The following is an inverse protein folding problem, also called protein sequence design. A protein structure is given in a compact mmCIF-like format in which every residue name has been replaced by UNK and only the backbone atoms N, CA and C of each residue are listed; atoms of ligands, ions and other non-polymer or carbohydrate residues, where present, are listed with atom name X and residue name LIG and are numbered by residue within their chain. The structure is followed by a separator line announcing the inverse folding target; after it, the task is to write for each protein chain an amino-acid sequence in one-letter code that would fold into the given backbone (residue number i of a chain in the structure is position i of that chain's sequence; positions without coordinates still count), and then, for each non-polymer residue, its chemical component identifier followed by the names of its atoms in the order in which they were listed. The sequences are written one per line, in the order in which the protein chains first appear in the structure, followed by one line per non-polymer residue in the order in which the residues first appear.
data_IF_081660884803
#
_entry.id   IF_081660884803
#
_cell.length_a   1.000
_cell.length_b   1.000
_cell.length_c   1.000
_cell.angle_alpha   90.00
_cell.angle_beta   90.00
_cell.angle_gamma   90.00
#
_symmetry.space_group_name_H-M   'P 1'
#
loop_
_entity.id
_entity.type
_entity.pdbx_description
1 polymer ?
#
# COMPACT_ATOMS: atom_id res chain seq x y z
N UNK A 1 9.23 13.28 -7.75
CA UNK A 1 7.28 14.37 -8.14
C UNK A 1 7.04 13.18 -9.86
N UNK A 2 6.16 12.51 -9.74
CA UNK A 2 5.35 12.56 -11.72
C UNK A 2 5.04 13.81 -11.50
N UNK A 3 4.88 14.11 -13.29
CA UNK A 3 4.14 15.38 -13.38
C UNK A 3 2.49 14.75 -13.35
N UNK A 4 1.66 15.57 -13.54
CA UNK A 4 0.60 15.34 -13.72
C UNK A 4 -0.19 15.13 -14.75
N UNK A 5 0.37 15.43 -15.83
CA UNK A 5 0.31 14.74 -17.23
C UNK A 5 0.19 12.92 -16.69
N UNK A 6 1.87 12.80 -16.50
CA UNK A 6 2.24 11.48 -16.06
C UNK A 6 1.09 10.89 -15.10
N UNK A 7 0.64 11.33 -14.54
CA UNK A 7 -0.15 10.37 -13.05
C UNK A 7 -1.93 10.43 -13.71
N UNK A 8 -2.00 11.62 -14.90
CA UNK A 8 -3.88 11.82 -15.50
C UNK A 8 -3.66 9.97 -16.82
N UNK A 9 -2.16 10.10 -17.59
CA UNK A 9 -2.25 8.87 -18.42
C UNK A 9 -2.06 7.36 -17.32
N UNK A 10 -1.33 7.60 -16.09
CA UNK A 10 -1.71 6.07 -15.49
C UNK A 10 -2.97 5.98 -14.76
N UNK A 11 -3.76 6.72 -14.06
CA UNK A 11 -5.01 6.67 -13.85
C UNK A 11 -5.93 5.71 -15.20
N UNK A 12 -5.67 6.82 -15.94
CA UNK A 12 -6.32 6.07 -17.50
C UNK A 12 -6.33 4.87 -17.81
N UNK A 13 -4.77 4.37 -17.95
CA UNK A 13 -4.33 2.86 -18.06
C UNK A 13 -5.04 1.86 -16.83
N UNK A 14 -5.13 2.44 -15.84
CA UNK A 14 -5.94 1.14 -14.72
C UNK A 14 -7.28 1.04 -15.11
N UNK A 15 -7.78 2.39 -15.31
CA UNK A 15 -9.05 2.54 -15.86
C UNK A 15 -9.67 1.22 -16.39
N UNK A 16 -9.00 1.59 -17.73
CA UNK A 16 -9.10 1.47 -19.12
C UNK A 16 -8.55 -0.01 -19.11
N UNK A 17 -8.32 -0.69 -17.88
CA UNK A 17 -8.00 -1.98 -17.39
C UNK A 17 -6.42 -2.38 -18.21
N UNK A 18 -5.86 -1.67 -18.99
CA UNK A 18 -4.27 -1.79 -19.30
C UNK A 18 -3.55 -2.19 -18.75
N UNK A 19 -3.40 -1.90 -17.52
CA UNK A 19 -2.30 -2.25 -16.63
C UNK A 19 -3.14 -3.86 -15.94
N UNK A 20 -4.21 -3.85 -15.44
CA UNK A 20 -4.47 -4.91 -15.16
C UNK A 20 -4.33 -6.12 -15.90
N UNK A 21 -4.54 -5.83 -17.28
CA UNK A 21 -4.43 -7.16 -18.11
C UNK A 21 -2.71 -7.48 -18.34
N UNK A 22 -1.57 -7.28 -17.93
CA UNK A 22 -0.92 -7.20 -18.68
C UNK A 22 -0.31 -7.82 -16.30
N UNK A 23 -1.01 -7.51 -15.49
CA UNK A 23 -0.59 -8.08 -14.54
C UNK A 23 -1.43 -9.34 -14.08
N UNK A 24 -2.90 -10.00 -15.41
CA UNK A 24 -3.15 -11.02 -14.85
C UNK A 24 -2.38 -11.45 -16.38
N UNK A 25 -2.43 -11.24 -17.32
CA UNK A 25 -1.11 -11.98 -17.58
C UNK A 25 0.18 -12.72 -17.21
N UNK A 26 0.49 -11.81 -16.27
CA UNK A 26 1.57 -11.82 -15.21
C UNK A 26 1.04 -12.87 -14.18
N UNK A 27 0.02 -12.88 -13.78
CA UNK A 27 -0.66 -13.69 -12.77
C UNK A 27 -0.59 -14.93 -13.24
N UNK A 28 -1.43 -15.25 -14.21
CA UNK A 28 -1.62 -16.68 -14.69
C UNK A 28 -0.18 -17.23 -15.23
N UNK A 29 0.78 -16.55 -15.94
CA UNK A 29 2.36 -17.15 -15.87
C UNK A 29 2.63 -17.59 -14.84
N UNK A 30 2.92 -16.68 -13.45
CA UNK A 30 3.22 -17.34 -12.15
C UNK A 30 2.20 -18.51 -11.67
N UNK A 31 1.09 -18.20 -12.01
CA UNK A 31 0.35 -19.30 -11.56
C UNK A 31 0.34 -21.02 -12.13
N UNK A 32 0.40 -20.49 -13.15
CA UNK A 32 0.77 -22.32 -14.33
C UNK A 32 1.93 -22.19 -14.66
N UNK A 33 2.80 -21.51 -14.85
CA UNK A 33 4.04 -21.38 -16.00
C UNK A 33 5.15 -22.40 -15.04
N UNK A 34 4.93 -22.80 -13.67
CA UNK A 34 5.72 -23.52 -12.42
C UNK A 34 4.87 -24.88 -12.33
N UNK A 35 4.11 -25.43 -13.61
CA UNK A 35 2.87 -26.72 -13.22
C UNK A 35 4.30 -27.93 -12.80
N UNK A 36 4.59 -28.14 -13.84
CA UNK A 36 6.06 -29.16 -14.09
C UNK A 36 7.00 -28.94 -13.46
N UNK A 37 7.44 -28.24 -12.60
CA UNK A 37 8.89 -27.79 -11.60
C UNK A 37 8.60 -27.95 -10.05
N UNK A 38 7.41 -27.96 -10.02
CA UNK A 38 7.39 -27.95 -7.92
C UNK A 38 5.55 -28.72 -7.63
N UNK A 39 5.33 -29.09 -6.99
CA UNK A 39 4.27 -29.96 -6.12
C UNK A 39 3.46 -29.07 -5.89
N UNK A 40 4.15 -27.68 -4.98
CA UNK A 40 3.73 -26.97 -4.45
C UNK A 40 2.62 -25.76 -5.11
N UNK A 41 3.67 -25.51 -6.48
CA UNK A 41 2.91 -24.76 -7.56
C UNK A 41 1.85 -25.03 -8.23
N UNK A 42 2.09 -26.59 -8.24
CA UNK A 42 0.77 -27.47 -9.28
C UNK A 42 -0.33 -27.57 -7.88
N UNK A 43 0.02 -27.66 -6.70
CA UNK A 43 -1.58 -27.20 -5.94
C UNK A 43 -2.07 -25.61 -5.51
N UNK A 44 -1.50 -25.23 -5.69
CA UNK A 44 -1.61 -23.72 -5.73
C UNK A 44 -2.28 -23.41 -7.04
N UNK A 45 -1.80 -24.10 -8.38
CA UNK A 45 -2.42 -23.81 -9.45
C UNK A 45 -4.21 -24.49 -9.81
N UNK A 46 -4.31 -25.59 -9.10
CA UNK A 46 -5.30 -26.38 -8.78
C UNK A 46 -6.34 -26.18 -7.69
N UNK A 47 -5.52 -25.34 -6.90
CA UNK A 47 -6.73 -24.32 -5.55
C UNK A 47 -7.13 -23.65 -6.20
N UNK A 48 -5.88 -22.45 -7.17
CA UNK A 48 -6.97 -21.20 -7.89
C UNK A 48 -7.63 -21.42 -8.61
N UNK A 49 -7.97 -22.70 -9.51
CA UNK A 49 -8.47 -22.82 -10.92
C UNK A 49 -10.17 -23.67 -10.35
N UNK A 50 -9.75 -24.14 -8.93
CA UNK A 50 -10.84 -24.73 -8.51
C UNK A 50 -12.00 -23.82 -7.72
N UNK A 51 -11.21 -22.82 -7.18
CA UNK A 51 -11.90 -22.10 -6.52
C UNK A 51 -12.80 -21.20 -7.22
N UNK A 52 -12.04 -20.84 -8.44
CA UNK A 52 -12.61 -19.84 -9.26
C UNK A 52 -13.84 -20.42 -9.95
N UNK A 53 -14.13 -22.23 -10.20
CA UNK A 53 -14.85 -22.95 -10.97
C UNK A 53 -15.93 -23.05 -9.86
N UNK A 54 -15.84 -23.28 -8.73
CA UNK A 54 -16.60 -23.41 -7.64
C UNK A 54 -17.56 -22.02 -7.70
N UNK A 55 -16.98 -20.86 -7.83
CA UNK A 55 -17.57 -19.62 -7.41
C UNK A 55 -18.40 -19.22 -8.51
N UNK A 56 -17.66 -19.71 -10.22
CA UNK A 56 -18.65 -19.46 -11.26
C UNK A 56 -19.99 -20.26 -11.16
N UNK A 57 -19.19 -21.95 -10.72
CA UNK A 57 -20.49 -22.91 -10.66
C UNK A 57 -21.59 -22.14 -9.93
N UNK A 58 -21.42 -21.55 -8.62
CA UNK A 58 -22.48 -21.21 -7.56
C UNK A 58 -22.79 -20.03 -8.65
N UNK A 59 -22.44 -19.26 -9.40
CA UNK A 59 -23.60 -18.03 -9.78
C UNK A 59 -24.00 -18.81 -10.40
N UNK A 60 -23.45 -19.76 -11.39
CA UNK A 60 -24.73 -20.04 -12.72
C UNK A 60 -25.32 -20.89 -12.45
N UNK A 61 -25.70 -21.77 -11.39
CA UNK A 61 -26.51 -22.25 -10.28
C UNK A 61 -27.56 -21.63 -9.72
N UNK A 62 -26.89 -20.15 -9.31
CA UNK A 62 -27.80 -19.42 -9.36
C UNK A 62 -28.79 -18.34 -10.27
N UNK A 63 -27.96 -19.05 -11.17
CA UNK A 63 -28.97 -18.30 -12.57
C UNK A 63 -28.38 -17.16 -13.29
N UNK A 64 -27.23 -16.44 -12.63
CA UNK A 64 -26.47 -15.06 -12.18
C UNK A 64 -24.52 -15.28 -13.36
N UNK A 65 -24.78 -16.28 -13.49
CA UNK A 65 -22.76 -16.56 -13.73
C UNK A 65 -22.14 -14.59 -14.01
N UNK A 66 -23.10 -14.15 -15.19
CA UNK A 66 -22.65 -12.66 -15.60
C UNK A 66 -22.16 -11.61 -14.51
N UNK A 67 -22.60 -12.27 -12.84
CA UNK A 67 -21.95 -11.30 -11.50
C UNK A 67 -20.81 -11.43 -11.47
N UNK A 68 -20.01 -12.96 -11.91
CA UNK A 68 -18.42 -13.17 -11.80
C UNK A 68 -18.05 -11.86 -12.21
N UNK A 69 -18.22 -11.57 -13.49
CA UNK A 69 -17.78 -10.23 -14.91
C UNK A 69 -17.21 -9.28 -13.18
N UNK A 70 -18.15 -8.88 -12.25
CA UNK A 70 -18.03 -8.05 -11.46
C UNK A 70 -16.83 -8.29 -10.92
N UNK A 71 -16.71 -9.50 -10.40
CA UNK A 71 -14.74 -9.33 -9.48
C UNK A 71 -13.77 -9.21 -10.86
N UNK A 72 -14.27 -9.84 -11.98
CA UNK A 72 -13.07 -10.06 -13.03
C UNK A 72 -12.91 -8.22 -13.39
N UNK A 73 -14.02 -7.60 -13.36
CA UNK A 73 -13.64 -6.54 -13.87
C UNK A 73 -13.01 -5.17 -12.92
N UNK A 74 -13.64 -5.65 -11.80
CA UNK A 74 -12.98 -4.42 -10.85
C UNK A 74 -11.83 -4.93 -10.31
N UNK A 75 -11.09 -6.05 -10.72
CA UNK A 75 -9.63 -6.87 -10.56
C UNK A 75 -8.61 -5.74 -11.66
N UNK A 76 -9.56 -5.98 -12.84
CA UNK A 76 -8.41 -5.70 -13.60
C UNK A 76 -8.47 -3.71 -13.91
N UNK A 77 -9.80 -3.08 -13.25
CA UNK A 77 -9.71 -1.51 -13.27
C UNK A 77 -9.43 -1.06 -11.84
N UNK A 78 -10.69 -0.93 -11.10
CA UNK A 78 -10.85 0.11 -9.73
C UNK A 78 -9.63 -1.01 -8.78
N UNK A 79 -9.48 -2.16 -8.70
CA UNK A 79 -8.33 -2.34 -8.45
C UNK A 79 -6.98 -1.96 -8.09
N UNK A 80 -6.55 -2.01 -9.40
CA UNK A 80 -5.50 -1.73 -10.41
C UNK A 80 -5.00 0.11 -9.59
N UNK A 81 -6.20 0.49 -9.61
CA UNK A 81 -6.35 2.25 -9.60
C UNK A 81 -6.21 2.49 -8.13
N UNK A 82 -6.83 2.06 -7.28
CA UNK A 82 -6.91 2.24 -5.95
C UNK A 82 -5.43 1.48 -5.38
N UNK A 83 -4.55 0.12 -5.85
CA UNK A 83 -3.62 -0.02 -5.39
C UNK A 83 -2.17 1.31 -6.00
N UNK A 84 -2.61 1.74 -6.85
CA UNK A 84 -1.65 2.41 -7.42
C UNK A 84 -1.40 3.46 -6.24
N UNK A 85 -3.03 4.33 -6.42
CA UNK A 85 -3.00 5.59 -5.52
C UNK A 85 -2.60 5.05 -3.61
N UNK A 86 -3.00 4.30 -3.17
CA UNK A 86 -2.35 3.62 -2.01
C UNK A 86 -0.84 3.60 -2.14
N UNK A 87 -0.27 3.04 -3.27
CA UNK A 87 1.20 2.66 -3.45
C UNK A 87 1.89 3.86 -3.42
N UNK A 88 1.21 4.74 -3.77
CA UNK A 88 1.37 6.85 -4.57
C UNK A 88 1.48 6.93 -2.81
N UNK A 89 0.63 6.59 -2.04
CA UNK A 89 0.27 7.49 -1.05
C UNK A 89 1.01 7.07 0.58
N UNK A 90 1.42 5.91 -0.02
CA UNK A 90 2.17 5.10 1.04
C UNK A 90 3.55 5.06 0.92
N UNK A 91 4.40 5.32 0.22
CA UNK A 91 5.63 4.74 -0.60
C UNK A 91 6.12 6.12 -1.21
N UNK A 92 5.13 6.92 -1.72
CA UNK A 92 5.82 8.26 -2.94
C UNK A 92 6.04 9.28 -1.24
N UNK A 93 7.41 10.27 -2.10
CA UNK A 93 7.77 11.61 -1.33
C UNK A 93 8.19 11.51 0.26
N UNK A 94 8.21 10.12 0.29
CA UNK A 94 8.79 9.67 1.83
C UNK A 94 10.41 10.61 2.33
N UNK A 95 10.50 10.92 3.43
CA UNK A 95 11.66 12.08 3.83
C UNK A 95 13.04 10.98 3.61
N UNK A 96 13.68 11.27 2.69
CA UNK A 96 15.34 10.22 3.16
C UNK A 96 15.43 10.15 4.54
N UNK A 97 15.00 9.37 5.35
CA UNK A 97 15.54 8.59 6.51
C UNK A 97 16.44 7.70 6.13
N UNK A 98 17.57 7.70 7.29
CA UNK A 98 18.84 6.55 7.80
C UNK A 98 18.15 5.71 8.54
N UNK A 99 16.71 5.90 8.77
CA UNK A 99 16.52 4.66 9.58
C UNK A 99 15.25 4.32 8.72
N UNK A 100 14.77 2.54 9.01
CA UNK A 100 13.89 1.95 7.76
C UNK A 100 12.73 2.58 7.90
N UNK A 101 12.47 3.14 9.33
CA UNK A 101 10.84 3.84 9.54
C UNK A 101 10.14 4.93 8.78
N UNK A 102 11.15 5.42 7.78
CA UNK A 102 10.85 6.26 7.01
C UNK A 102 10.31 5.90 5.25
N UNK A 103 10.67 4.91 5.14
CA UNK A 103 10.25 4.24 3.92
C UNK A 103 8.52 4.35 3.58
N UNK A 104 7.97 4.65 4.44
CA UNK A 104 6.59 4.34 4.66
C UNK A 104 5.77 5.11 5.39
N UNK A 105 4.71 5.31 5.12
CA UNK A 105 3.95 6.87 5.93
C UNK A 105 2.34 6.24 6.22
N UNK A 106 1.97 6.82 6.97
CA UNK A 106 0.43 6.65 7.50
C UNK A 106 -0.10 7.99 6.95
N UNK A 107 -1.45 7.67 6.23
CA UNK A 107 -2.60 8.26 5.75
C UNK A 107 -3.32 8.23 6.47
N UNK A 108 -4.11 9.24 7.59
CA UNK A 108 -5.35 9.68 7.94
C UNK A 108 -6.48 10.31 6.73
N UNK A 109 -7.23 8.67 6.75
CA UNK A 109 -8.14 9.17 6.02
C UNK A 109 -9.61 9.14 6.48
N UNK A 110 -10.54 9.85 5.42
CA UNK A 110 -12.04 10.21 6.10
C UNK A 110 -12.44 8.93 6.03
N UNK A 111 -14.16 9.16 6.29
CA UNK A 111 -14.73 7.62 6.61
C UNK A 111 -15.37 7.32 4.72
N UNK A 112 -15.31 7.96 3.89
CA UNK A 112 -15.26 7.30 2.53
C UNK A 112 -14.08 7.25 1.98
N UNK A 113 -12.50 7.64 2.30
CA UNK A 113 -11.93 7.08 1.73
C UNK A 113 -11.22 5.47 2.44
N UNK A 114 -11.88 5.01 4.17
CA UNK A 114 -11.89 4.00 4.84
C UNK A 114 -12.48 3.34 3.88
N UNK A 115 -13.87 3.55 3.58
CA UNK A 115 -13.91 2.87 2.86
C UNK A 115 -13.68 1.70 1.73
N UNK A 116 -13.46 2.97 -0.14
CA UNK A 116 -13.00 2.74 -1.01
C UNK A 116 -11.74 2.98 -1.09
N UNK A 117 -10.87 3.54 -0.61
CA UNK A 117 -9.55 3.34 -1.36
C UNK A 117 -8.60 2.42 -0.10
N UNK A 118 -8.95 2.43 1.58
CA UNK A 118 -8.08 1.85 2.27
C UNK A 118 -8.83 1.36 3.73
N UNK A 119 -9.28 0.14 2.86
CA UNK A 119 -10.28 -0.71 3.77
C UNK A 119 -9.69 -1.31 5.03
N UNK A 120 -10.51 -1.67 6.21
CA UNK A 120 -9.47 -2.37 7.14
C UNK A 120 -8.21 -1.59 7.66
N UNK A 121 -8.12 -0.09 7.83
CA UNK A 121 -6.80 0.56 8.43
C UNK A 121 -5.75 0.01 7.79
N UNK A 122 -5.57 -0.29 6.32
CA UNK A 122 -4.59 -0.21 5.97
C UNK A 122 -3.41 1.08 5.59
N UNK A 123 -4.58 1.94 5.22
CA UNK A 123 -3.69 3.56 5.47
C UNK A 123 -2.48 3.62 6.74
N UNK A 124 -2.71 2.72 7.88
CA UNK A 124 -1.80 2.52 8.73
C UNK A 124 -0.46 1.81 8.34
N UNK A 125 0.00 2.31 7.23
CA UNK A 125 1.00 1.21 6.73
C UNK A 125 1.99 0.90 7.39
N UNK A 126 2.79 2.50 7.96
CA UNK A 126 3.57 2.70 8.91
C UNK A 126 4.25 1.88 9.67
N UNK A 127 2.23 1.68 10.88
CA UNK A 127 2.75 1.19 11.85
C UNK A 127 2.31 -0.40 11.27
N UNK A 128 1.64 -1.24 10.43
CA UNK A 128 1.99 -2.57 9.93
C UNK A 128 3.28 -2.61 10.10
N UNK A 129 4.59 -1.98 8.82
CA UNK A 129 5.26 -2.42 9.07
C UNK A 129 6.64 -2.41 10.27
N UNK A 130 5.76 -1.48 11.05
CA UNK A 130 7.05 -0.83 12.19
C UNK A 130 6.22 -2.38 13.11
N UNK A 131 5.69 -3.38 13.34
CA UNK A 131 5.20 -4.31 13.95
C UNK A 131 3.80 -4.97 13.03
N UNK A 132 4.46 -5.84 12.39
CA UNK A 132 3.60 -6.75 11.37
C UNK A 132 2.60 -7.97 11.90
N UNK A 133 2.80 -8.10 13.31
CA UNK A 133 1.99 -9.02 14.26
C UNK A 133 0.79 -8.65 14.59
N UNK A 134 0.98 -6.92 14.30
CA UNK A 134 -0.49 -6.64 15.22
C UNK A 134 -1.67 -6.46 14.14
N UNK A 135 -2.96 -7.04 14.46
CA UNK A 135 -4.12 -7.51 13.68
C UNK A 135 -4.45 -5.70 12.93
N UNK A 136 -4.93 -5.42 12.03
CA UNK A 136 -5.29 -4.67 11.38
C UNK A 136 -6.36 -3.98 12.12
N UNK A 137 -7.04 -4.11 12.62
CA UNK A 137 -8.23 -3.75 13.61
C UNK A 137 -7.64 -2.44 14.73
N UNK A 138 -6.67 -3.70 15.34
CA UNK A 138 -5.41 -2.30 16.27
C UNK A 138 -4.46 -1.43 15.75
N UNK A 139 -4.62 -1.24 14.40
CA UNK A 139 -3.70 -0.72 13.63
C UNK A 139 -3.94 1.03 14.17
N UNK A 140 -5.07 1.19 14.40
CA UNK A 140 -5.13 2.98 14.54
C UNK A 140 -4.76 3.51 16.19
N UNK A 141 -5.11 2.10 17.20
CA UNK A 141 -4.61 2.44 18.54
C UNK A 141 -3.56 2.24 18.75
N UNK A 142 -2.70 1.55 17.61
CA UNK A 142 -1.11 2.38 17.70
C UNK A 142 -0.39 2.80 17.09
N UNK A 143 -0.82 3.73 15.92
CA UNK A 143 -0.89 4.74 15.81
C UNK A 143 -1.16 5.91 16.76
N UNK A 144 -2.20 5.73 17.48
CA UNK A 144 -2.89 7.24 18.63
C UNK A 144 -1.35 6.73 19.69
N UNK A 145 -1.31 5.23 20.52
CA UNK A 145 0.47 4.94 21.18
C UNK A 145 1.35 5.44 20.78
N UNK A 146 1.43 5.75 19.73
CA UNK A 146 2.76 6.06 18.95
C UNK A 146 3.10 7.64 18.97
N UNK A 147 2.06 8.14 18.57
CA UNK A 147 1.79 9.72 18.32
C UNK A 147 1.97 10.34 20.20
N UNK A 148 1.28 9.80 20.86
CA UNK A 148 1.17 10.21 22.32
C UNK A 148 2.71 9.88 22.87
N UNK A 149 3.62 8.62 22.45
CA UNK A 149 4.95 8.41 23.08
C UNK A 149 5.88 9.74 22.39
N UNK A 150 5.46 10.43 20.94
CA UNK A 150 6.20 11.15 20.44
C UNK A 150 7.58 10.13 19.55
N UNK A 151 6.79 9.02 19.47
CA UNK A 151 8.00 8.33 18.69
C UNK A 151 7.85 8.34 16.98
N UNK A 152 6.76 8.98 16.30
CA UNK A 152 6.59 8.86 15.16
C UNK A 152 6.79 10.76 14.76
N UNK A 153 7.65 10.39 13.79
CA UNK A 153 8.01 11.69 12.92
C UNK A 153 6.45 12.04 11.96
N UNK A 154 6.08 13.51 12.45
CA UNK A 154 5.01 14.20 11.79
C UNK A 154 5.50 13.86 10.24
N UNK A 155 6.40 14.52 9.76
CA UNK A 155 6.61 13.83 8.53
C UNK A 155 6.34 12.82 7.54
N UNK A 156 5.73 11.55 8.73
CA UNK A 156 5.39 10.34 8.19
C UNK A 156 3.81 10.15 7.85
N UNK A 157 3.36 10.79 8.50
CA UNK A 157 1.78 11.72 8.51
C UNK A 157 1.41 12.10 7.22
N UNK A 158 0.64 11.68 6.70
CA UNK A 158 -0.13 12.62 6.14
C UNK A 158 -1.24 12.78 5.75
N UNK A 159 -2.32 13.61 5.39
CA UNK A 159 -4.30 13.49 5.57
C UNK A 159 -5.00 13.69 4.42
N UNK A 160 -5.66 12.37 4.16
CA UNK A 160 -6.23 12.81 2.93
C UNK A 160 -5.48 11.93 1.42
N UNK A 161 -6.40 11.11 0.89
CA UNK A 161 -5.46 10.74 -0.63
C UNK A 161 -5.24 11.90 -1.21
N UNK A 162 -6.69 12.72 -1.90
CA UNK A 162 -6.43 13.55 -2.49
C UNK A 162 -5.28 15.21 -2.39
N UNK A 163 -4.95 14.99 -1.52
CA UNK A 163 -3.96 15.72 -0.81
C UNK A 163 -2.86 15.62 -1.36
N UNK A 164 -2.35 14.15 -1.08
CA UNK A 164 -0.96 13.36 -1.24
C UNK A 164 -1.24 13.08 -2.91
N UNK A 165 -2.03 13.16 -3.33
CA UNK A 165 -1.98 12.92 -5.48
C UNK A 165 -1.92 14.25 -5.95
N UNK A 166 -2.22 15.45 -5.31
CA UNK A 166 -1.58 16.64 -5.45
C UNK A 166 -0.22 16.98 -5.39
N UNK A 167 0.36 16.79 -4.16
CA UNK A 167 1.36 17.13 -3.85
C UNK A 167 2.50 16.24 -4.45
N UNK A 168 2.04 14.95 -4.55
CA UNK A 168 2.87 13.87 -5.61
C UNK A 168 3.39 13.97 -7.47
N UNK A 169 2.32 14.99 -7.80
CA UNK A 169 1.69 15.92 -9.11
C UNK A 169 2.06 16.82 -8.77
N UNK A 170 2.99 17.33 -7.58
CA UNK A 170 3.11 18.88 -7.90
C UNK A 170 4.53 18.98 -8.31
N UNK A 171 4.94 20.38 -8.96
CA UNK A 171 6.38 20.52 -8.74
C UNK A 171 7.21 20.69 -7.58
N UNK A 172 8.37 20.16 -7.71
CA UNK A 172 9.33 20.09 -6.44
C UNK A 172 8.96 21.62 -6.36
N UNK A 173 8.55 22.65 -5.46
CA UNK A 173 9.17 24.09 -5.03
C UNK A 173 10.72 23.22 -4.26
N UNK A 174 11.51 24.14 -4.32
CA UNK A 174 13.07 23.70 -4.71
C UNK A 174 13.16 22.99 -3.15
N UNK A 175 14.16 21.97 -2.89
CA UNK A 175 14.84 21.53 -2.11
C UNK A 175 15.13 23.33 -0.93
N UNK A 176 14.62 23.33 -0.32
CA UNK A 176 15.37 24.20 0.41
C UNK A 176 16.78 23.74 0.83
N UNK A 177 17.47 24.90 0.60
CA UNK A 177 18.92 24.62 1.00
C UNK A 177 19.08 23.82 2.42
N UNK A 178 20.01 22.58 2.22
CA UNK A 178 20.38 22.04 3.68
C UNK A 178 20.51 23.35 4.10
N UNK A 179 20.78 23.60 5.11
CA UNK A 179 21.16 24.47 6.48
C UNK A 179 22.44 23.44 6.48
N UNK A 180 23.11 24.60 6.40
CA UNK A 180 24.95 23.91 6.43
C UNK A 180 25.48 24.07 8.05
N UNK A 181 24.75 24.35 8.75
CA UNK A 181 24.81 24.52 10.72
C UNK A 181 23.67 23.97 11.12
N UNK A 182 23.27 22.52 11.58
CA UNK A 182 23.11 21.95 12.29
C UNK A 182 24.08 20.90 12.98
N UNK A 183 25.38 20.88 12.77
CA UNK A 183 26.22 20.56 13.73
C UNK A 183 27.03 21.52 14.61
N UNK A 184 26.27 22.25 15.27
CA UNK A 184 26.67 22.63 16.13
C UNK A 184 26.55 21.42 17.55
N UNK A 185 28.14 21.05 18.18
CA UNK A 185 28.27 20.53 19.14
C UNK A 185 26.95 20.47 20.84
N UNK A 186 26.40 19.70 20.26
CA UNK A 186 25.36 19.30 21.59
C UNK A 186 26.50 17.89 21.96
N UNK A 187 27.04 18.38 22.80
CA UNK A 187 27.97 17.08 23.72
C UNK A 187 26.93 15.79 23.79
N UNK A 188 28.18 15.12 23.43
CA UNK A 188 27.41 13.57 23.42
C UNK A 188 26.31 13.41 24.72
N UNK A 189 25.49 13.13 23.93
CA UNK A 189 24.48 12.07 24.65
C UNK A 189 24.67 10.87 24.11
N UNK A 190 24.86 9.85 25.06
CA UNK A 190 24.39 8.64 25.47
C UNK A 190 23.54 7.98 25.12
N UNK A 191 23.33 7.29 24.38
CA UNK A 191 22.21 6.59 23.97
C UNK A 191 21.54 6.05 25.26
N UNK A 192 20.87 5.53 26.16
CA UNK A 192 20.13 4.82 27.01
C UNK A 192 20.92 3.29 26.30
N UNK A 193 21.12 2.39 27.27
CA UNK A 193 21.39 1.29 26.68
C UNK A 193 20.12 0.26 26.62
N UNK A 194 19.56 -0.17 25.43
CA UNK A 194 18.03 -0.78 24.94
C UNK A 194 18.04 -2.03 26.00
N UNK A 195 17.76 -1.62 27.38
CA UNK A 195 17.21 -2.97 28.19
C UNK A 195 16.06 -3.52 26.95
N UNK A 196 16.64 -4.60 26.54
CA UNK A 196 15.60 -5.97 26.12
C UNK A 196 15.36 -6.55 27.31
N UNK A 197 13.89 -6.47 27.45
CA UNK A 197 13.06 -7.32 28.69
C UNK A 197 13.15 -8.91 27.96
N UNK A 198 13.28 -9.54 29.08
CA UNK A 198 13.39 -11.29 28.85
C UNK A 198 12.01 -11.69 28.50
N UNK A 199 12.11 -11.79 26.85
CA UNK A 199 11.26 -12.86 26.14
C UNK A 199 11.92 -13.37 25.08
#
# INVERSE_FOLDING_TARGET
PITPASLRRKIWRDLSGQTGAKFAVAAFKRTFGRWNQDSGARRAAIGFATTNAVLLGVLTLAGHPALYLLWAGAWLTSNTLVTRIRSIAEHALTPSAAEPRGLTRTTIATWWERLLIAPNCVNYHMEHHLLITVPHYNLRAMHERLVELGVIDPGCIDRGYAAILRRAAGKREGAATEPTHLFEDRGAHTPPTPRVPPF
#
